data_IF_031602534693
#
_entry.id   IF_031602534693
#
_cell.length_a   1.000
_cell.length_b   1.000
_cell.length_c   1.000
_cell.angle_alpha   90.00
_cell.angle_beta   90.00
_cell.angle_gamma   90.00
#
_symmetry.space_group_name_H-M   'P 1'
#
loop_
_entity.id
_entity.type
_entity.pdbx_description
1 polymer ?
#
# COMPACT_ATOMS: atom_id res chain seq x y z
N UNK A 1 26.40 11.92 -5.31
CA UNK A 1 26.93 10.69 -5.99
C UNK A 1 26.97 10.38 -6.97
N UNK A 2 27.39 9.46 -7.79
CA UNK A 2 27.59 9.51 -9.50
C UNK A 2 26.38 9.03 -10.20
N UNK A 3 26.27 9.11 -11.46
CA UNK A 3 25.10 8.57 -12.32
C UNK A 3 24.69 7.05 -12.23
N UNK A 4 25.57 6.79 -12.20
CA UNK A 4 25.60 4.97 -11.44
C UNK A 4 25.03 4.96 -10.11
N UNK A 5 24.35 5.40 -9.54
CA UNK A 5 23.51 5.67 -7.94
C UNK A 5 22.16 5.39 -8.10
N UNK A 6 21.25 4.62 -7.30
CA UNK A 6 19.59 5.10 -7.52
C UNK A 6 19.23 5.26 -6.12
N UNK A 7 18.30 5.94 -5.80
CA UNK A 7 17.63 5.72 -4.60
C UNK A 7 16.37 4.70 -4.66
N UNK A 8 15.56 4.06 -4.02
CA UNK A 8 14.47 3.86 -4.27
C UNK A 8 13.69 3.76 -2.70
N UNK A 9 12.97 4.31 -2.42
CA UNK A 9 11.89 5.32 -1.54
C UNK A 9 10.66 4.19 -1.31
N UNK A 10 10.60 2.96 -0.10
CA UNK A 10 9.82 2.15 -0.05
C UNK A 10 9.10 2.69 1.19
N UNK A 11 9.50 3.78 2.00
CA UNK A 11 8.56 3.64 3.88
C UNK A 11 7.82 4.60 2.78
N UNK A 12 6.49 4.46 3.92
CA UNK A 12 5.45 5.38 3.57
C UNK A 12 5.72 6.96 4.39
N UNK A 13 6.11 7.34 3.31
CA UNK A 13 5.78 9.17 3.43
C UNK A 13 4.93 9.63 3.30
N UNK A 14 4.60 11.19 3.17
CA UNK A 14 3.89 11.99 2.83
C UNK A 14 4.62 12.89 1.58
N UNK A 15 4.38 13.46 0.67
CA UNK A 15 4.27 13.78 -0.15
C UNK A 15 5.50 14.56 -0.89
N UNK A 16 5.72 15.47 0.62
CA UNK A 16 6.59 16.60 0.36
C UNK A 16 7.78 16.34 0.85
N UNK A 17 8.01 15.62 1.87
CA UNK A 17 9.04 14.52 2.30
C UNK A 17 9.37 13.71 1.13
N UNK A 18 8.61 13.16 -0.08
CA UNK A 18 9.32 12.59 -1.09
C UNK A 18 9.63 13.54 -1.84
N UNK A 19 9.21 14.79 -1.87
CA UNK A 19 9.56 15.59 -3.21
C UNK A 19 11.17 16.29 -2.82
N UNK A 20 11.28 16.48 -1.28
CA UNK A 20 12.42 16.83 -0.41
C UNK A 20 13.44 15.75 -0.93
N UNK A 21 13.57 14.36 -0.36
CA UNK A 21 14.13 13.08 -1.08
C UNK A 21 14.44 13.66 -2.18
N UNK A 22 13.54 13.40 -3.25
CA UNK A 22 14.22 13.60 -4.95
C UNK A 22 14.87 14.64 -4.78
N UNK A 23 14.56 15.90 -4.94
CA UNK A 23 15.18 16.92 -4.66
C UNK A 23 17.27 16.80 -4.52
N UNK A 24 17.38 16.39 -3.12
CA UNK A 24 18.26 16.00 -1.90
C UNK A 24 19.28 14.92 -3.01
N UNK A 25 18.26 14.02 -3.70
CA UNK A 25 19.11 12.95 -4.51
C UNK A 25 19.54 13.18 -5.72
N UNK A 26 18.46 14.20 -6.77
CA UNK A 26 19.25 14.58 -7.54
C UNK A 26 20.09 16.08 -8.01
N UNK A 27 19.92 16.36 -7.09
CA UNK A 27 21.34 17.65 -6.81
C UNK A 27 22.65 16.88 -6.51
N UNK A 28 22.47 15.48 -6.33
CA UNK A 28 23.47 14.69 -5.91
C UNK A 28 24.01 14.31 -7.17
N UNK A 29 23.16 14.31 -8.24
CA UNK A 29 23.43 13.21 -9.38
C UNK A 29 23.32 11.74 -9.51
N UNK A 30 22.86 11.49 -8.57
CA UNK A 30 21.65 9.99 -8.84
C UNK A 30 20.59 10.06 -8.63
N UNK A 31 19.79 9.15 -9.08
CA UNK A 31 18.15 8.78 -9.89
C UNK A 31 17.22 8.14 -8.35
N UNK A 32 16.24 8.72 -8.59
CA UNK A 32 15.44 9.01 -7.39
C UNK A 32 14.13 7.77 -7.61
N UNK A 33 13.17 7.19 -7.30
CA UNK A 33 12.38 6.26 -7.20
C UNK A 33 11.12 6.14 -6.07
N UNK A 34 9.65 6.41 -6.45
CA UNK A 34 9.17 6.15 -5.02
C UNK A 34 8.58 4.99 -5.33
N UNK A 35 8.49 3.54 -4.47
CA UNK A 35 7.90 2.85 -4.72
C UNK A 35 7.04 2.28 -3.22
N UNK A 36 5.68 3.05 -3.32
CA UNK A 36 5.20 2.09 -2.29
C UNK A 36 4.56 1.22 -2.31
N UNK A 37 3.97 0.40 -1.09
CA UNK A 37 4.15 -1.10 -1.02
C UNK A 37 2.38 -1.29 -0.30
N UNK A 38 2.24 -2.55 -0.93
CA UNK A 38 0.28 -2.68 -0.64
C UNK A 38 1.03 -4.47 -0.06
N UNK A 39 -0.19 -4.62 0.75
CA UNK A 39 -0.07 -5.89 1.01
C UNK A 39 0.76 -6.33 2.75
N UNK A 40 0.47 -7.36 3.36
CA UNK A 40 0.93 -7.67 4.33
C UNK A 40 2.37 -8.32 4.70
N UNK A 41 2.64 -8.73 5.95
CA UNK A 41 4.11 -9.72 6.46
C UNK A 41 3.97 -10.44 5.63
N UNK A 42 3.04 -11.54 6.20
CA UNK A 42 2.84 -12.54 4.81
C UNK A 42 3.06 -12.53 3.49
N UNK A 43 2.55 -11.78 3.29
CA UNK A 43 2.50 -11.20 1.50
C UNK A 43 3.90 -11.00 1.26
N UNK A 44 4.59 -10.33 2.11
CA UNK A 44 6.11 -9.99 1.41
C UNK A 44 6.97 -11.09 1.51
N UNK A 45 6.85 -12.47 2.80
CA UNK A 45 7.63 -13.55 2.72
C UNK A 45 7.46 -14.25 1.76
N UNK A 46 5.81 -14.14 0.60
CA UNK A 46 5.32 -14.85 -0.58
C UNK A 46 5.28 -14.07 -1.37
N UNK A 47 6.23 -13.14 -2.07
CA UNK A 47 6.33 -12.26 -2.62
C UNK A 47 5.17 -11.85 -3.97
N UNK A 48 4.11 -11.44 -2.69
CA UNK A 48 2.90 -11.38 -2.96
C UNK A 48 2.21 -9.72 -3.11
N UNK A 49 3.19 -9.02 -2.75
CA UNK A 49 2.96 -7.63 -2.56
C UNK A 49 2.82 -6.92 -3.98
N UNK A 50 1.89 -5.77 -3.91
CA UNK A 50 1.94 -4.65 -5.30
C UNK A 50 2.54 -3.47 -4.83
N UNK A 51 3.03 -2.88 -6.13
CA UNK A 51 4.34 -1.83 -5.70
C UNK A 51 3.25 -0.58 -6.41
N UNK A 52 3.32 0.39 -6.01
CA UNK A 52 3.05 1.95 -6.46
C UNK A 52 4.57 2.39 -6.51
N UNK A 53 4.55 2.56 -8.26
CA UNK A 53 6.22 3.75 -8.20
C UNK A 53 5.85 4.40 -9.23
N UNK A 54 6.48 5.76 -8.42
CA UNK A 54 6.82 7.09 -9.14
C UNK A 54 8.42 7.41 -9.19
N UNK A 55 8.38 8.52 -10.29
CA UNK A 55 9.55 9.29 -10.57
C UNK A 55 10.42 8.82 -11.73
N UNK A 56 11.70 8.13 -11.60
CA UNK A 56 12.43 7.95 -12.85
C UNK A 56 12.10 6.48 -13.52
N UNK A 57 11.82 6.38 -14.75
CA UNK A 57 11.22 5.41 -15.17
C UNK A 57 12.12 4.48 -16.01
N UNK A 58 13.52 4.78 -15.92
CA UNK A 58 14.41 3.94 -16.35
C UNK A 58 14.69 3.36 -15.23
N UNK A 59 14.79 3.85 -14.20
CA UNK A 59 15.02 3.28 -12.67
C UNK A 59 13.96 2.19 -12.68
N UNK A 60 13.00 2.73 -12.89
CA UNK A 60 11.67 1.55 -12.47
C UNK A 60 11.78 0.61 -13.25
N UNK A 61 12.33 0.45 -14.42
CA UNK A 61 12.29 -0.55 -15.49
C UNK A 61 13.52 -1.46 -15.03
N UNK A 62 14.66 -0.42 -14.35
CA UNK A 62 15.44 -1.54 -14.21
C UNK A 62 15.44 -1.97 -12.28
N UNK A 63 14.62 -1.59 -11.79
CA UNK A 63 14.33 -2.52 -10.51
C UNK A 63 13.15 -3.62 -10.71
N UNK A 64 13.19 -3.49 -11.93
CA UNK A 64 11.81 -5.00 -12.31
C UNK A 64 11.54 -6.15 -11.69
N UNK A 65 13.10 -6.63 -12.11
CA UNK A 65 13.57 -8.04 -11.32
C UNK A 65 13.70 -7.80 -9.82
N UNK A 66 13.76 -6.84 -8.80
CA UNK A 66 13.89 -6.93 -8.11
C UNK A 66 12.24 -6.75 -7.63
N UNK A 67 11.62 -6.21 -7.91
CA UNK A 67 10.17 -6.02 -7.69
C UNK A 67 8.91 -7.25 -7.96
N UNK A 68 9.55 -8.46 -8.85
CA UNK A 68 9.37 -9.34 -8.96
C UNK A 68 9.78 -10.47 -8.07
N UNK A 69 10.51 -10.25 -7.48
CA UNK A 69 11.32 -10.94 -6.31
C UNK A 69 10.45 -10.60 -4.89
N UNK A 70 9.76 -9.65 -4.79
CA UNK A 70 8.79 -9.35 -3.46
C UNK A 70 7.24 -8.84 -3.60
N UNK A 71 6.97 -8.99 -5.22
CA UNK A 71 5.40 -8.71 -5.64
C UNK A 71 5.08 -9.42 -6.62
N UNK A 72 4.27 -9.77 -7.10
CA UNK A 72 3.47 -9.97 -8.01
C UNK A 72 2.88 -9.03 -9.14
N UNK A 73 3.02 -8.02 -8.82
CA UNK A 73 2.93 -6.56 -9.84
C UNK A 73 3.03 -5.12 -9.07
N UNK A 74 3.62 -4.53 -10.18
CA UNK A 74 3.61 -3.02 -9.66
C UNK A 74 3.22 -1.95 -11.07
N UNK A 75 3.12 -0.73 -10.63
CA UNK A 75 2.01 -0.04 -11.46
C UNK A 75 3.32 1.31 -11.45
N UNK A 76 3.54 1.87 -12.78
CA UNK A 76 4.14 3.50 -12.51
C UNK A 76 2.85 4.84 -13.07
N UNK A 77 3.28 5.65 -11.66
CA UNK A 77 2.38 6.84 -11.99
C UNK A 77 2.73 8.15 -12.39
N UNK A 78 4.20 8.14 -13.39
CA UNK A 78 4.77 9.18 -13.62
C UNK A 78 5.59 9.73 -12.82
N UNK A 79 4.88 11.10 -12.51
CA UNK A 79 6.09 11.96 -11.55
C UNK A 79 5.81 11.48 -10.04
N UNK A 80 7.31 12.11 -9.64
CA UNK A 80 7.28 11.71 -7.86
C UNK A 80 6.19 12.32 -7.44
N UNK A 81 5.77 12.08 -6.70
CA UNK A 81 4.57 12.30 -5.47
C UNK A 81 3.33 11.15 -5.63
N UNK A 82 3.30 11.05 -7.29
CA UNK A 82 1.82 10.42 -7.59
C UNK A 82 1.67 8.69 -6.80
N UNK A 83 2.80 8.26 -7.01
CA UNK A 83 2.56 6.88 -6.02
C UNK A 83 1.95 7.28 -4.57
N UNK A 84 2.64 8.10 -3.88
CA UNK A 84 2.46 8.76 -2.46
C UNK A 84 0.98 9.11 -2.30
N UNK A 85 0.47 9.97 -3.28
CA UNK A 85 -1.34 9.99 -3.65
C UNK A 85 -2.31 8.99 -3.85
N UNK A 86 -1.48 7.72 -4.93
CA UNK A 86 -2.44 6.93 -4.68
C UNK A 86 -2.16 6.30 -3.60
N UNK A 87 -0.82 5.94 -3.13
CA UNK A 87 -1.32 5.37 -1.76
C UNK A 87 -2.04 5.82 -0.53
N UNK A 88 -2.23 6.76 -0.56
CA UNK A 88 -3.02 7.71 0.22
C UNK A 88 -4.73 7.52 0.06
N UNK A 89 -5.18 7.70 -1.29
CA UNK A 89 -6.36 7.50 -1.71
C UNK A 89 -6.76 5.76 -0.82
N UNK A 90 -5.63 4.80 -1.38
CA UNK A 90 -5.87 3.29 -0.66
C UNK A 90 -6.05 3.51 0.88
N UNK A 91 -5.30 3.98 1.35
CA UNK A 91 -5.14 3.76 2.69
C UNK A 91 -6.38 4.71 3.51
N UNK A 92 -6.91 5.77 2.70
CA UNK A 92 -7.97 6.37 2.89
C UNK A 92 -9.62 5.51 2.92
N UNK A 93 -9.44 4.61 1.67
CA UNK A 93 -10.51 3.84 1.67
C UNK A 93 -10.45 2.07 2.66
N UNK A 94 -9.08 1.85 3.17
CA UNK A 94 -8.85 0.91 4.31
C UNK A 94 -9.72 1.30 5.22
N UNK A 95 -9.03 2.42 5.63
CA UNK A 95 -9.26 3.65 6.77
C UNK A 95 -11.31 3.12 7.11
N UNK A 96 -11.62 3.92 6.12
CA UNK A 96 -13.50 4.08 5.95
C UNK A 96 -13.51 2.42 6.06
N UNK A 97 -13.44 1.63 5.14
CA UNK A 97 -13.76 0.02 5.69
C UNK A 97 -13.69 -0.39 6.86
N UNK A 98 -12.54 -0.22 7.77
CA UNK A 98 -12.11 -0.67 8.95
C UNK A 98 -13.58 -0.03 10.10
N UNK A 99 -13.68 1.69 9.78
CA UNK A 99 -14.63 2.23 10.86
C UNK A 99 -15.74 1.84 10.53
N UNK A 100 -16.32 1.82 9.28
CA UNK A 100 -17.18 1.01 8.70
C UNK A 100 -17.89 -0.41 9.55
N UNK A 101 -16.76 -1.57 9.62
CA UNK A 101 -17.35 -2.73 10.09
C UNK A 101 -16.80 -2.26 11.88
N UNK A 102 -15.79 -1.62 12.46
CA UNK A 102 -16.38 -1.41 13.80
C UNK A 102 -17.20 -0.56 14.41
N UNK A 103 -17.94 0.08 13.06
CA UNK A 103 -19.59 0.76 14.26
C UNK A 103 -20.47 -0.33 13.79
N UNK A 104 -20.76 -1.12 13.08
CA UNK A 104 -21.52 -2.34 12.62
C UNK A 104 -21.25 -3.07 13.75
N UNK A 105 -20.12 -3.99 14.23
CA UNK A 105 -20.20 -4.63 15.21
C UNK A 105 -20.61 -4.06 16.30
N UNK A 106 -20.08 -2.58 16.53
CA UNK A 106 -20.96 -1.95 18.29
C UNK A 106 -22.42 -1.87 18.04
N UNK A 107 -23.27 -1.93 16.76
CA UNK A 107 -24.37 -1.38 16.39
C UNK A 107 -25.27 -3.27 16.79
N UNK A 108 -24.22 -4.32 16.53
CA UNK A 108 -24.80 -5.57 16.43
C UNK A 108 -24.90 -5.77 18.38
N UNK A 109 -23.90 -5.38 18.83
CA UNK A 109 -24.17 -6.06 20.56
C UNK A 109 -25.41 -4.97 21.00
N UNK A 110 -25.71 -3.70 20.40
CA UNK A 110 -26.76 -2.55 21.03
C UNK A 110 -27.82 -3.52 20.64
N UNK A 111 -28.30 -4.30 19.66
CA UNK A 111 -29.27 -4.87 19.38
C UNK A 111 -29.11 -6.37 20.02
N UNK A 112 -28.29 -6.65 20.92
CA UNK A 112 -28.46 -8.09 21.74
C UNK A 112 -27.97 -9.00 20.68
N UNK A 113 -27.23 -9.21 19.55
CA UNK A 113 -26.97 -10.09 18.03
C UNK A 113 -25.47 -10.91 18.45
N UNK A 114 -25.12 -11.57 18.34
CA UNK A 114 -24.12 -11.91 18.58
C UNK A 114 -22.78 -11.76 17.13
N UNK A 115 -22.20 -11.43 17.34
CA UNK A 115 -20.99 -10.85 16.41
C UNK A 115 -20.05 -12.04 15.55
N UNK A 116 -19.91 -13.25 16.59
CA UNK A 116 -20.42 -14.71 15.43
C UNK A 116 -20.92 -14.51 14.14
N UNK A 117 -22.41 -14.04 14.02
CA UNK A 117 -23.51 -14.17 13.50
C UNK A 117 -22.97 -13.46 12.31
N UNK A 118 -22.26 -12.13 12.33
CA UNK A 118 -22.07 -11.30 11.22
C UNK A 118 -20.67 -11.98 10.40
N UNK A 119 -19.80 -12.35 11.12
CA UNK A 119 -18.73 -13.31 10.67
C UNK A 119 -18.56 -14.68 9.61
N UNK A 120 -19.84 -14.88 9.92
CA UNK A 120 -20.90 -16.33 9.06
C UNK A 120 -21.40 -15.48 8.02
N UNK A 121 -22.61 -14.70 8.30
CA UNK A 121 -22.74 -13.79 7.14
C UNK A 121 -21.99 -13.19 6.40
N UNK A 122 -20.88 -12.78 6.66
CA UNK A 122 -19.49 -11.92 6.02
C UNK A 122 -19.41 -13.14 4.81
N UNK A 123 -18.84 -14.02 5.29
CA UNK A 123 -18.31 -15.04 4.67
C UNK A 123 -19.12 -15.58 3.74
N UNK A 124 -20.78 -15.07 3.35
CA UNK A 124 -21.31 -15.85 2.47
C UNK A 124 -22.02 -14.56 1.39
N UNK A 125 -21.39 -13.34 1.87
CA UNK A 125 -22.24 -12.27 1.53
C UNK A 125 -20.91 -11.58 0.35
N UNK A 126 -20.83 -11.28 -0.66
CA UNK A 126 -20.03 -9.77 -1.16
C UNK A 126 -19.63 -9.21 -0.71
N UNK A 127 -19.40 -8.17 0.38
CA UNK A 127 -18.68 -8.33 1.50
C UNK A 127 -17.34 -8.70 1.92
N UNK A 128 -17.76 -10.15 1.79
CA UNK A 128 -16.46 -10.57 1.99
C UNK A 128 -15.35 -10.15 1.17
N UNK A 129 -14.36 -9.82 2.45
CA UNK A 129 -13.02 -9.61 2.05
C UNK A 129 -11.79 -10.08 2.69
N UNK A 130 -10.36 -9.89 2.49
CA UNK A 130 -9.55 -10.41 3.64
C UNK A 130 -9.29 -9.48 4.43
N UNK A 131 -9.16 -7.60 4.21
CA UNK A 131 -9.36 -6.94 5.33
C UNK A 131 -10.54 -6.96 6.08
N UNK A 132 -11.63 -7.13 5.45
CA UNK A 132 -12.32 -7.48 6.81
C UNK A 132 -12.78 -8.39 7.38
N UNK A 133 -12.24 -9.83 6.98
CA UNK A 133 -12.07 -11.11 7.89
C UNK A 133 -11.21 -11.14 8.97
N UNK A 134 -10.04 -10.81 8.10
CA UNK A 134 -8.59 -10.07 9.56
C UNK A 134 -8.81 -9.42 10.57
N UNK A 135 -9.72 -7.89 10.57
CA UNK A 135 -10.39 -7.57 11.18
C UNK A 135 -11.38 -7.19 12.01
N UNK A 136 -12.39 -8.17 11.34
CA UNK A 136 -13.79 -8.65 11.99
C UNK A 136 -13.39 -9.95 13.44
N UNK A 137 -11.83 -10.60 13.30
CA UNK A 137 -11.63 -11.87 13.92
C UNK A 137 -10.56 -11.15 15.20
N UNK A 138 -10.22 -10.26 15.17
CA UNK A 138 -9.76 -9.38 16.05
C UNK A 138 -10.59 -8.79 17.52
#
# INVERSE_FOLDING_TARGET
MNPSKAYVEMTNIDTETSLDINEAIMSRGARYLEAQIQGSLEEAEEGRLVLLCAGDRSLYDECHSCFEAIGYSSFFFGDVGNATKMNLVIQMMCATVIAGLAESMALIEKFGLLQSDMIEILNLTPLKSKLIMDKANC
#
